data_IF_902927939286
#
_entry.id   IF_902927939286
#
_cell.length_a   1.000
_cell.length_b   1.000
_cell.length_c   1.000
_cell.angle_alpha   90.00
_cell.angle_beta   90.00
_cell.angle_gamma   90.00
#
_symmetry.space_group_name_H-M   'P 1'
#
loop_
_entity.id
_entity.type
_entity.pdbx_description
1 polymer ?
#
# COMPACT_ATOMS: atom_id res chain seq x y z
N UNK A 1 -15.38 0.67 -20.46
CA UNK A 1 -16.13 2.18 -20.38
C UNK A 1 -14.53 2.89 -20.00
N UNK A 2 -13.30 2.53 -19.62
CA UNK A 2 -12.07 3.28 -19.06
C UNK A 2 -11.43 3.13 -21.10
N UNK A 3 -11.70 2.58 -21.88
CA UNK A 3 -10.87 2.96 -22.49
C UNK A 3 -11.78 3.99 -23.91
N UNK A 4 -12.90 3.98 -23.53
CA UNK A 4 -13.42 4.68 -24.37
C UNK A 4 -13.85 5.86 -23.48
N UNK A 5 -14.15 6.45 -22.14
CA UNK A 5 -13.89 7.40 -21.61
C UNK A 5 -12.76 8.02 -21.55
N UNK A 6 -11.93 7.61 -21.77
CA UNK A 6 -10.46 8.30 -21.20
C UNK A 6 -9.52 8.20 -23.11
N UNK A 7 -10.16 7.86 -24.16
CA UNK A 7 -9.15 7.48 -25.10
C UNK A 7 -8.06 6.71 -25.23
N UNK A 8 -8.04 5.99 -23.79
CA UNK A 8 -6.45 5.03 -23.43
C UNK A 8 -6.60 3.18 -24.91
N UNK A 9 -6.01 3.25 -25.51
CA UNK A 9 -5.49 2.13 -26.42
C UNK A 9 -5.35 0.64 -25.49
N UNK A 10 -4.17 0.79 -24.61
CA UNK A 10 -3.87 -0.13 -23.85
C UNK A 10 -3.72 0.19 -22.33
N UNK A 11 -3.83 -0.53 -21.18
CA UNK A 11 -3.65 -0.62 -20.06
C UNK A 11 -2.95 -1.47 -19.12
N UNK A 12 -2.30 -1.35 -18.46
CA UNK A 12 -2.09 -2.16 -17.06
C UNK A 12 -2.77 -2.14 -15.67
N UNK A 13 -3.75 -3.46 -15.27
CA UNK A 13 -4.46 -3.59 -14.15
C UNK A 13 -3.45 -4.43 -13.37
N UNK A 14 -3.04 -3.00 -12.10
CA UNK A 14 -1.99 -3.45 -10.52
C UNK A 14 -2.86 -3.75 -10.09
N UNK A 15 -3.21 -4.95 -9.22
CA UNK A 15 -3.80 -5.46 -8.25
C UNK A 15 -3.44 -6.07 -6.77
N UNK A 16 -3.65 -6.21 -5.91
CA UNK A 16 -3.26 -6.82 -4.67
C UNK A 16 -3.70 -8.12 -4.67
N UNK A 17 -2.59 -9.03 -3.63
CA UNK A 17 -3.49 -10.35 -3.60
C UNK A 17 -5.27 -10.75 -3.47
N UNK A 18 -5.75 -9.64 -3.04
CA UNK A 18 -7.08 -9.71 -2.47
C UNK A 18 -8.14 -9.86 -3.88
N UNK A 19 -7.48 -9.39 -4.66
CA UNK A 19 -8.37 -8.93 -6.40
C UNK A 19 -7.32 -9.99 -7.30
N UNK A 20 -6.35 -11.09 -6.92
CA UNK A 20 -5.71 -12.01 -7.76
C UNK A 20 -6.31 -13.40 -8.45
N UNK A 21 -7.77 -13.30 -8.20
CA UNK A 21 -8.46 -14.89 -8.91
C UNK A 21 -8.32 -14.84 -10.22
N UNK A 22 -8.08 -16.08 -9.87
CA UNK A 22 -7.91 -16.15 -11.92
C UNK A 22 -9.03 -16.29 -12.75
N UNK A 23 -10.07 -15.95 -12.58
CA UNK A 23 -11.01 -14.82 -13.28
C UNK A 23 -10.71 -13.38 -13.27
N UNK A 24 -10.00 -12.97 -12.52
CA UNK A 24 -9.80 -11.92 -12.95
C UNK A 24 -8.64 -11.36 -13.85
N UNK A 25 -7.37 -12.67 -13.75
CA UNK A 25 -6.74 -12.36 -14.11
C UNK A 25 -6.68 -12.92 -15.89
N UNK A 26 -7.78 -13.77 -16.33
CA UNK A 26 -8.51 -14.37 -17.38
C UNK A 26 -9.13 -13.24 -17.84
N UNK A 27 -9.72 -12.47 -17.26
CA UNK A 27 -10.35 -10.94 -17.61
C UNK A 27 -9.61 -9.95 -18.30
N UNK A 28 -7.81 -9.94 -17.21
CA UNK A 28 -7.40 -8.38 -17.86
C UNK A 28 -6.53 -9.36 -18.71
N UNK A 29 -6.25 -10.58 -19.80
CA UNK A 29 -5.53 -11.54 -20.45
C UNK A 29 -5.90 -11.04 -21.76
N UNK A 30 -5.98 -9.80 -21.89
CA UNK A 30 -6.14 -9.43 -23.85
C UNK A 30 -5.25 -8.44 -24.16
N UNK A 31 -5.05 -8.52 -25.43
CA UNK A 31 -4.15 -7.84 -26.12
C UNK A 31 -4.08 -6.03 -25.30
N UNK A 32 -5.50 -5.59 -25.08
CA UNK A 32 -5.49 -3.85 -24.66
C UNK A 32 -5.28 -4.03 -23.30
N UNK A 33 -5.50 -5.44 -22.43
CA UNK A 33 -5.42 -5.29 -21.11
C UNK A 33 -4.24 -6.47 -20.27
N UNK A 34 -3.51 -5.61 -19.80
CA UNK A 34 -2.67 -6.78 -18.81
C UNK A 34 -2.71 -6.61 -17.54
N UNK A 35 -1.98 -7.33 -16.67
CA UNK A 35 -2.32 -7.28 -15.29
C UNK A 35 -1.03 -7.06 -14.67
N UNK A 36 -0.64 -6.73 -13.57
CA UNK A 36 0.35 -6.95 -12.83
C UNK A 36 -0.63 -7.54 -11.13
N UNK A 37 -0.11 -8.65 -11.12
CA UNK A 37 -1.08 -8.97 -9.46
C UNK A 37 0.14 -9.44 -8.90
N UNK A 38 -0.32 -9.32 -7.04
CA UNK A 38 0.50 -9.79 -6.10
C UNK A 38 -0.10 -11.26 -6.25
N UNK A 39 1.27 -11.69 -6.03
CA UNK A 39 0.71 -13.62 -5.95
C UNK A 39 1.38 -14.27 -4.57
N UNK A 40 0.18 -14.57 -3.19
CA UNK A 40 0.77 -15.16 -2.49
C UNK A 40 1.48 -16.56 -2.60
N UNK A 41 2.99 -16.61 -2.19
CA UNK A 41 3.44 -17.59 -2.75
C UNK A 41 3.20 -19.13 -2.22
N UNK A 42 2.23 -19.01 -0.61
CA UNK A 42 1.27 -19.98 0.12
C UNK A 42 0.13 -20.53 -0.58
N UNK A 43 0.10 -20.16 -1.55
CA UNK A 43 -0.88 -20.15 -2.47
C UNK A 43 -0.81 -21.24 -4.24
N UNK A 44 0.14 -21.08 -3.92
CA UNK A 44 0.90 -21.44 -5.33
C UNK A 44 0.93 -23.39 -4.68
N UNK A 45 1.22 -24.01 -6.20
CA UNK A 45 1.12 -25.42 -6.05
C UNK A 45 2.76 -26.11 -5.71
N UNK A 46 2.72 -26.80 -5.07
CA UNK A 46 4.28 -27.17 -4.40
C UNK A 46 5.11 -27.57 -5.17
N UNK A 47 5.52 -27.38 -6.32
CA UNK A 47 6.80 -27.94 -7.06
C UNK A 47 7.26 -25.95 -7.74
N UNK A 48 6.02 -24.91 -7.41
CA UNK A 48 6.46 -23.16 -7.68
C UNK A 48 6.70 -22.82 -6.22
N UNK A 49 5.67 -23.36 -5.47
CA UNK A 49 6.49 -23.18 -3.77
C UNK A 49 8.16 -23.59 -3.54
N UNK A 50 8.67 -24.81 -3.93
CA UNK A 50 9.66 -25.17 -3.62
C UNK A 50 11.08 -24.43 -5.01
N UNK A 51 10.28 -23.76 -6.11
CA UNK A 51 10.99 -23.00 -6.61
C UNK A 51 11.24 -21.47 -6.10
N UNK A 52 9.92 -21.03 -5.82
CA UNK A 52 9.88 -19.71 -5.07
C UNK A 52 11.03 -19.67 -3.69
N UNK A 53 10.86 -20.63 -3.21
CA UNK A 53 11.79 -20.63 -1.84
C UNK A 53 13.03 -21.61 -1.94
N UNK A 54 14.06 -21.77 -3.36
CA UNK A 54 14.96 -22.44 -3.54
C UNK A 54 15.86 -21.07 -3.42
N UNK A 55 17.12 -21.62 -2.95
CA UNK A 55 18.14 -20.31 -2.52
C UNK A 55 19.20 -20.47 -3.82
N UNK A 56 18.96 -20.92 -4.87
CA UNK A 56 20.12 -21.12 -5.92
C UNK A 56 19.12 -20.41 -7.03
N UNK A 57 19.75 -19.65 -8.20
CA UNK A 57 18.97 -19.12 -9.25
C UNK A 57 18.84 -17.53 -9.30
N UNK A 58 19.35 -16.65 -8.03
CA UNK A 58 18.88 -15.27 -7.60
C UNK A 58 19.69 -14.66 -8.27
N UNK A 59 18.95 -13.57 -9.23
CA UNK A 59 20.01 -12.32 -10.31
C UNK A 59 19.78 -10.90 -9.58
N UNK A 60 20.50 -10.08 -9.31
CA UNK A 60 20.40 -8.47 -9.83
C UNK A 60 20.14 -7.95 -10.84
N UNK A 61 19.10 -6.73 -10.59
CA UNK A 61 18.65 -6.42 -11.46
C UNK A 61 19.56 -5.43 -12.09
N UNK A 62 20.13 -5.58 -13.46
CA UNK A 62 21.64 -4.88 -14.39
C UNK A 62 22.59 -5.57 -14.05
N UNK A 63 22.62 -6.90 -13.43
CA UNK A 63 23.55 -7.17 -12.87
C UNK A 63 23.45 -9.07 -13.81
N UNK A 64 24.34 -9.42 -14.28
CA UNK A 64 24.26 -10.84 -14.87
C UNK A 64 24.67 -12.05 -14.35
N UNK A 65 25.13 -11.46 -13.17
CA UNK A 65 25.69 -12.73 -11.70
C UNK A 65 24.73 -13.36 -11.07
N UNK A 66 24.85 -15.01 -11.29
CA UNK A 66 23.95 -15.39 -10.57
C UNK A 66 24.21 -15.87 -9.26
N UNK A 67 23.36 -15.35 -8.19
CA UNK A 67 23.60 -15.30 -6.86
C UNK A 67 22.76 -17.00 -6.19
N UNK A 68 23.10 -17.03 -4.88
CA UNK A 68 22.90 -18.23 -3.93
C UNK A 68 22.46 -17.42 -2.82
N UNK A 69 21.03 -17.18 -2.65
CA UNK A 69 20.89 -16.67 -0.78
C UNK A 69 21.31 -16.57 0.46
N UNK A 70 21.42 -18.17 0.65
CA UNK A 70 22.63 -18.62 1.74
C UNK A 70 23.73 -17.89 1.67
N UNK A 71 24.40 -18.07 0.75
CA UNK A 71 26.16 -17.44 0.48
C UNK A 71 26.32 -15.67 0.45
N UNK A 72 24.87 -15.19 0.68
CA UNK A 72 24.75 -13.38 0.82
C UNK A 72 25.14 -12.75 1.68
N UNK A 73 26.41 -12.15 2.35
CA UNK A 73 26.42 -11.12 3.64
C UNK A 73 24.96 -9.92 3.87
N UNK A 74 24.69 -10.17 4.63
CA UNK A 74 23.47 -9.32 4.85
C UNK A 74 23.75 -7.89 5.24
N UNK A 75 24.46 -7.40 5.75
CA UNK A 75 24.77 -6.13 5.81
C UNK A 75 25.09 -5.36 4.46
N UNK A 76 25.93 -6.26 3.41
CA UNK A 76 26.58 -5.77 1.94
C UNK A 76 25.18 -5.76 1.11
N UNK A 77 24.36 -6.28 1.49
CA UNK A 77 23.16 -6.74 0.43
C UNK A 77 21.52 -6.23 1.05
N UNK A 78 21.85 -5.46 2.16
CA UNK A 78 20.71 -4.93 3.26
C UNK A 78 19.17 -4.53 2.23
N UNK A 79 20.44 -3.54 1.47
CA UNK A 79 19.54 -2.81 0.45
C UNK A 79 18.83 -3.45 -0.65
N UNK A 80 19.34 -4.53 -1.19
CA UNK A 80 19.64 -4.83 -2.26
C UNK A 80 18.25 -6.29 -2.65
N UNK A 81 17.28 -5.66 -3.60
CA UNK A 81 16.58 -6.66 -4.37
C UNK A 81 16.78 -7.83 -5.25
N UNK A 82 16.73 -9.17 -4.89
CA UNK A 82 17.46 -10.15 -5.86
C UNK A 82 15.75 -10.51 -6.57
N UNK A 83 15.71 -11.43 -7.46
CA UNK A 83 14.47 -11.86 -8.35
C UNK A 83 15.44 -13.36 -8.75
N UNK A 84 13.97 -13.90 -8.90
CA UNK A 84 13.92 -14.77 -9.81
C UNK A 84 13.02 -15.06 -10.96
N UNK A 85 12.73 -15.57 -11.88
CA UNK A 85 11.49 -15.38 -12.85
C UNK A 85 10.77 -16.40 -13.48
N UNK A 86 10.39 -17.09 -14.24
CA UNK A 86 10.08 -18.02 -14.90
C UNK A 86 8.33 -17.39 -15.56
N UNK A 87 8.56 -18.18 -16.69
CA UNK A 87 6.87 -18.31 -16.91
C UNK A 87 6.45 -19.71 -16.77
N UNK A 88 4.90 -19.76 -16.06
CA UNK A 88 4.05 -21.10 -15.57
C UNK A 88 3.02 -20.80 -16.43
N UNK A 89 2.42 -21.73 -16.48
CA UNK A 89 0.66 -22.54 -17.20
C UNK A 89 -0.01 -22.59 -15.89
N UNK A 90 -1.15 -22.05 -15.61
CA UNK A 90 -2.10 -22.28 -13.97
C UNK A 90 -3.53 -22.07 -14.51
N UNK A 91 -3.94 -22.92 -14.50
CA UNK A 91 -5.29 -22.83 -14.79
C UNK A 91 -5.80 -22.71 -16.50
N UNK A 92 -4.79 -23.03 -17.33
CA UNK A 92 -4.79 -22.66 -18.90
C UNK A 92 -4.33 -21.14 -18.94
N UNK A 93 -3.78 -20.72 -18.08
CA UNK A 93 -3.42 -19.11 -17.86
C UNK A 93 -2.10 -19.25 -18.21
N UNK A 94 -1.42 -18.96 -19.60
CA UNK A 94 0.07 -18.68 -19.28
C UNK A 94 0.33 -16.98 -18.70
N UNK A 95 1.21 -17.39 -17.74
CA UNK A 95 1.75 -16.25 -16.66
C UNK A 95 2.98 -15.94 -16.60
N UNK A 96 4.16 -14.85 -16.28
CA UNK A 96 5.45 -14.59 -15.69
C UNK A 96 5.02 -14.35 -14.58
N UNK A 97 5.72 -15.85 -14.06
CA UNK A 97 6.04 -15.20 -12.05
C UNK A 97 7.22 -14.58 -11.97
N UNK A 98 7.31 -13.75 -11.14
CA UNK A 98 7.98 -12.82 -11.10
C UNK A 98 8.55 -12.86 -8.71
N UNK A 99 9.64 -13.78 -8.74
CA UNK A 99 9.71 -13.57 -7.17
C UNK A 99 11.23 -12.87 -6.76
N UNK A 100 10.42 -12.01 -6.03
CA UNK A 100 12.00 -10.76 -5.03
C UNK A 100 12.39 -11.69 -3.74
N UNK A 101 13.23 -11.42 -3.71
CA UNK A 101 14.06 -11.37 -2.09
C UNK A 101 14.65 -10.27 -1.32
N UNK A 102 14.44 -9.82 -0.21
CA UNK A 102 15.61 -8.68 0.23
C UNK A 102 15.57 -8.94 1.63
N UNK A 103 16.50 -8.66 2.44
CA UNK A 103 16.60 -8.85 3.88
C UNK A 103 15.88 -7.83 4.36
N UNK A 104 15.46 -6.57 3.93
CA UNK A 104 15.11 -5.36 4.56
C UNK A 104 13.25 -5.96 4.19
N UNK A 105 12.74 -7.00 3.58
CA UNK A 105 11.28 -6.80 3.38
C UNK A 105 11.80 -8.32 4.35
N UNK A 106 12.58 -9.46 4.43
CA UNK A 106 11.96 -10.39 5.44
C UNK A 106 12.17 -10.07 7.30
N UNK A 107 13.09 -8.51 7.60
CA UNK A 107 12.90 -7.86 8.92
C UNK A 107 11.82 -7.38 8.96
N UNK A 108 11.22 -6.78 7.73
CA UNK A 108 9.82 -6.63 7.61
C UNK A 108 8.84 -7.51 8.68
N UNK A 109 8.42 -8.16 7.77
CA UNK A 109 7.72 -9.56 8.11
C UNK A 109 8.48 -9.88 9.09
N UNK A 110 9.47 -10.56 9.72
CA UNK A 110 9.64 -11.01 11.19
C UNK A 110 8.98 -9.74 12.14
N UNK A 111 9.54 -8.86 12.31
CA UNK A 111 8.78 -7.59 13.09
C UNK A 111 7.11 -7.63 13.24
N UNK A 112 6.06 -7.47 11.95
CA UNK A 112 4.83 -8.52 11.97
C UNK A 112 4.65 -9.24 12.60
N UNK A 113 5.40 -10.53 12.07
CA UNK A 113 5.17 -11.47 12.91
C UNK A 113 5.51 -11.63 14.16
N UNK A 114 6.30 -11.11 14.70
CA UNK A 114 6.47 -10.88 16.57
C UNK A 114 5.09 -10.37 17.10
N UNK A 115 4.98 -9.10 16.56
CA UNK A 115 3.32 -8.68 16.81
C UNK A 115 2.47 -9.19 16.87
N UNK A 116 2.01 -10.19 16.37
CA UNK A 116 1.40 -11.04 15.94
C UNK A 116 1.45 -12.39 16.92
N UNK A 117 2.62 -12.74 17.16
CA UNK A 117 3.14 -14.08 18.43
C UNK A 117 2.75 -13.35 19.80
N UNK A 118 2.84 -12.42 20.10
CA UNK A 118 3.09 -11.18 20.96
C UNK A 118 1.62 -10.93 21.69
N UNK A 119 0.31 -10.67 20.37
CA UNK A 119 -0.81 -10.62 20.89
C UNK A 119 -1.32 -12.02 20.66
N UNK A 120 -0.78 -13.11 20.36
CA UNK A 120 -1.21 -14.55 20.30
C UNK A 120 -0.94 -15.34 21.88
N UNK A 121 0.07 -14.44 22.27
CA UNK A 121 0.49 -15.11 23.76
C UNK A 121 -0.84 -14.36 24.89
N UNK A 122 -0.79 -13.09 24.64
CA UNK A 122 -2.00 -12.36 25.28
C UNK A 122 -3.11 -13.47 25.28
N UNK A 123 -3.53 -13.70 24.40
CA UNK A 123 -4.60 -14.18 23.91
C UNK A 123 -4.97 -15.76 24.47
N UNK A 124 -3.88 -16.03 24.50
CA UNK A 124 -3.96 -17.31 25.33
C UNK A 124 -3.72 -17.18 26.71
N UNK A 125 -3.49 -16.34 27.54
CA UNK A 125 -3.39 -15.68 28.74
C UNK A 125 -4.86 -15.74 28.93
N UNK A 126 -5.45 -14.91 28.25
CA UNK A 126 -6.96 -14.79 28.28
C UNK A 126 -8.21 -15.44 27.50
N UNK A 127 -8.53 -16.23 27.30
CA UNK A 127 -8.58 -17.01 26.28
C UNK A 127 -10.26 -17.04 26.00
N UNK A 128 -11.25 -16.35 27.21
CA UNK A 128 -12.46 -15.40 26.90
C UNK A 128 -12.79 -14.26 25.69
N UNK A 129 -11.43 -13.86 25.56
CA UNK A 129 -11.15 -12.98 23.77
C UNK A 129 -11.14 -13.87 23.12
N UNK A 130 -10.85 -15.39 22.63
CA UNK A 130 -10.38 -16.09 21.51
C UNK A 130 -11.88 -15.65 20.72
N UNK A 131 -13.31 -15.46 20.64
CA UNK A 131 -14.36 -15.65 20.31
C UNK A 131 -14.80 -14.62 19.01
N UNK A 132 -13.64 -13.55 19.24
CA UNK A 132 -13.36 -12.68 18.16
C UNK A 132 -12.88 -12.73 16.71
N UNK A 133 -13.49 -12.95 15.61
CA UNK A 133 -12.75 -12.93 14.38
C UNK A 133 -12.32 -11.69 14.05
N UNK A 134 -11.00 -11.53 13.62
CA UNK A 134 -10.19 -10.11 13.42
C UNK A 134 -9.55 -10.20 12.27
N UNK A 135 -9.38 -9.24 10.87
CA UNK A 135 -8.52 -9.66 9.88
C UNK A 135 -7.05 -9.68 10.33
N UNK A 136 -6.33 -10.69 9.64
CA UNK A 136 -4.62 -10.86 10.49
C UNK A 136 -4.96 -11.49 11.78
N UNK A 137 -6.15 -12.27 11.64
CA UNK A 137 -5.98 -12.72 13.36
C UNK A 137 -5.22 -13.55 13.81
N UNK A 138 -4.27 -13.63 14.97
CA UNK A 138 -3.07 -14.13 15.65
C UNK A 138 -3.38 -15.40 16.41
N UNK A 139 -4.85 -15.60 16.25
CA UNK A 139 -5.07 -16.86 16.35
C UNK A 139 -5.10 -18.33 15.66
N UNK A 140 -4.64 -18.11 14.46
CA UNK A 140 -3.84 -18.73 13.78
C UNK A 140 -2.25 -19.65 14.19
N UNK A 141 -1.79 -18.70 15.21
CA UNK A 141 -0.87 -19.44 15.60
C UNK A 141 -1.12 -19.79 17.37
N UNK A 142 -2.49 -19.94 17.59
CA UNK A 142 -3.00 -20.83 18.83
C UNK A 142 -3.46 -22.15 18.40
N UNK A 143 -2.83 -23.06 18.71
CA UNK A 143 -3.31 -24.48 18.88
C UNK A 143 -4.24 -24.63 20.12
N UNK A 144 -5.49 -25.10 19.66
CA UNK A 144 -6.35 -25.28 20.48
C UNK A 144 -6.79 -27.01 21.19
N UNK A 145 -6.40 -27.35 22.17
CA UNK A 145 -5.98 -28.96 23.05
C UNK A 145 -7.31 -29.18 24.06
N UNK A 146 -8.13 -30.24 23.91
CA UNK A 146 -8.77 -30.53 24.76
C UNK A 146 -8.44 -31.68 25.72
N UNK A 147 -7.02 -31.78 25.40
CA UNK A 147 -6.09 -33.05 26.98
C UNK A 147 -5.08 -31.69 27.26
N UNK A 148 -4.76 -32.31 28.63
CA UNK A 148 -3.77 -31.98 29.58
C UNK A 148 -2.06 -32.39 28.79
N UNK A 149 -1.10 -31.90 29.11
CA UNK A 149 -0.15 -32.42 28.60
C UNK A 149 0.31 -33.97 29.14
N UNK A 150 -0.55 -34.60 30.25
CA UNK A 150 -0.70 -36.05 30.64
C UNK A 150 -1.34 -36.84 29.84
N UNK A 151 -1.88 -36.01 28.80
CA UNK A 151 -3.23 -37.03 27.55
C UNK A 151 -4.48 -37.69 28.57
N UNK A 152 -4.57 -36.47 29.36
CA UNK A 152 -6.26 -36.97 29.60
C UNK A 152 -6.91 -35.97 29.21
N UNK A 153 -8.03 -36.05 28.86
CA UNK A 153 -9.63 -35.07 28.68
C UNK A 153 -9.88 -34.13 29.79
N UNK A 154 -9.14 -33.16 29.04
CA UNK A 154 -9.98 -31.72 29.76
C UNK A 154 -10.94 -31.33 29.61
N UNK A 155 -11.89 -30.56 31.03
CA UNK A 155 -13.25 -30.02 31.00
C UNK A 155 -13.19 -28.65 30.23
N UNK A 156 -12.27 -28.42 29.93
CA UNK A 156 -11.60 -26.68 29.25
C UNK A 156 -10.37 -27.20 28.09
N UNK A 157 -10.83 -26.30 26.94
CA UNK A 157 -9.83 -25.83 26.23
C UNK A 157 -9.07 -25.27 26.58
N UNK A 158 -7.47 -25.97 26.34
CA UNK A 158 -6.35 -25.42 26.82
C UNK A 158 -5.72 -24.89 25.68
N UNK A 159 -5.58 -23.46 25.46
CA UNK A 159 -4.93 -22.73 24.52
C UNK A 159 -3.37 -22.71 24.56
N UNK A 160 -3.03 -23.23 23.22
CA UNK A 160 -1.35 -22.94 23.69
C UNK A 160 -0.62 -22.64 22.03
N UNK A 161 0.83 -21.98 22.27
CA UNK A 161 0.97 -21.32 20.61
C UNK A 161 1.85 -22.17 19.96
N UNK A 162 1.28 -22.49 18.78
CA UNK A 162 1.48 -23.59 18.10
C UNK A 162 2.78 -22.67 16.78
N UNK A 163 3.96 -23.24 17.43
CA UNK A 163 5.44 -23.14 16.99
C UNK A 163 5.53 -23.86 15.59
N UNK A 164 4.83 -24.63 15.41
CA UNK A 164 5.21 -25.49 14.08
C UNK A 164 4.40 -24.35 12.54
N UNK A 165 3.32 -23.76 12.97
CA UNK A 165 2.84 -22.77 12.12
C UNK A 165 3.71 -21.47 11.93
N UNK A 166 4.32 -21.36 13.13
CA UNK A 166 4.85 -20.03 13.25
C UNK A 166 6.57 -20.38 12.77
N UNK A 167 6.80 -21.61 12.55
CA UNK A 167 8.26 -22.38 12.32
C UNK A 167 8.18 -22.37 10.42
N UNK A 168 6.58 -22.39 10.08
CA UNK A 168 6.44 -22.85 8.74
C UNK A 168 6.50 -21.35 8.19
N UNK A 169 6.04 -20.70 8.38
CA UNK A 169 5.67 -19.23 8.32
C UNK A 169 6.77 -17.85 8.25
N UNK A 170 8.19 -18.57 8.75
CA UNK A 170 9.26 -17.94 8.84
C UNK A 170 10.23 -18.33 7.42
N UNK A 171 10.08 -19.64 6.93
CA UNK A 171 10.30 -19.90 4.98
C UNK A 171 10.02 -18.66 4.45
N UNK A 172 8.91 -18.16 4.40
CA UNK A 172 8.15 -17.37 3.38
C UNK A 172 9.14 -15.83 3.68
N UNK A 173 9.76 -15.58 4.96
CA UNK A 173 10.50 -14.09 5.12
C UNK A 173 10.31 -13.34 4.07
N UNK A 174 10.96 -12.40 3.50
CA UNK A 174 11.85 -11.91 2.84
C UNK A 174 11.26 -11.90 1.13
N UNK A 175 10.69 -12.81 1.12
CA UNK A 175 10.07 -13.41 -0.40
C UNK A 175 8.15 -12.73 -0.95
N UNK A 176 8.57 -12.12 -1.94
CA UNK A 176 7.49 -11.78 -2.36
C UNK A 176 7.34 -12.09 -4.24
N UNK A 177 6.24 -12.18 -4.33
CA UNK A 177 6.22 -12.86 -5.65
C UNK A 177 4.83 -11.98 -6.40
N UNK A 178 5.04 -11.50 -7.68
CA UNK A 178 3.72 -11.54 -8.31
C UNK A 178 3.57 -12.54 -9.81
N UNK A 179 2.80 -12.23 -10.42
CA UNK A 179 2.28 -12.47 -11.44
C UNK A 179 1.50 -11.62 -12.59
N UNK A 180 2.12 -11.42 -13.85
CA UNK A 180 2.11 -10.85 -14.80
C UNK A 180 1.70 -11.52 -15.86
N UNK A 181 1.24 -11.10 -17.27
CA UNK A 181 1.34 -11.30 -18.12
C UNK A 181 1.91 -10.76 -19.38
N UNK A 182 2.04 -9.43 -18.85
CA UNK A 182 4.01 -8.73 -19.43
C UNK A 182 5.39 -9.39 -19.99
N UNK A 183 5.58 -8.97 -21.07
CA UNK A 183 6.28 -9.39 -21.85
C UNK A 183 7.61 -8.73 -21.32
N UNK A 184 7.29 -7.87 -20.87
CA UNK A 184 8.52 -6.81 -20.43
C UNK A 184 9.39 -7.60 -19.56
N UNK A 185 10.66 -6.69 -19.77
CA UNK A 185 11.61 -7.16 -18.41
C UNK A 185 11.24 -7.13 -16.75
N UNK A 186 11.58 -7.69 -15.84
CA UNK A 186 11.34 -7.74 -14.24
C UNK A 186 11.97 -6.55 -13.65
N UNK A 187 12.52 -5.73 -14.18
CA UNK A 187 12.64 -4.66 -13.57
C UNK A 187 11.79 -3.36 -14.28
N UNK A 188 11.21 -3.40 -15.29
CA UNK A 188 9.91 -3.07 -15.50
C UNK A 188 8.71 -3.54 -15.14
N UNK A 189 8.72 -4.39 -14.96
CA UNK A 189 7.56 -5.12 -14.06
C UNK A 189 7.70 -4.92 -12.57
N UNK A 190 8.61 -4.91 -12.04
CA UNK A 190 8.90 -4.05 -10.80
C UNK A 190 8.26 -2.97 -10.37
N UNK A 191 9.14 -2.14 -11.05
CA UNK A 191 8.37 -0.57 -11.28
C UNK A 191 7.06 -0.26 -11.26
N UNK A 192 6.14 -1.16 -11.86
CA UNK A 192 4.70 -1.14 -12.06
C UNK A 192 4.39 -1.70 -11.08
N UNK A 193 4.75 -2.89 -10.39
CA UNK A 193 3.98 -3.17 -9.10
C UNK A 193 4.27 -2.08 -7.69
N UNK A 194 5.64 -1.68 -8.03
CA UNK A 194 6.07 -0.61 -6.82
C UNK A 194 4.97 0.28 -7.00
N UNK A 195 4.69 0.93 -8.29
CA UNK A 195 3.56 2.44 -8.25
C UNK A 195 2.30 1.87 -7.63
N UNK A 196 2.07 0.51 -7.11
CA UNK A 196 0.61 0.37 -6.67
C UNK A 196 0.81 0.34 -5.22
N UNK A 197 1.78 1.30 -4.34
CA UNK A 197 1.80 2.20 -2.64
C UNK A 197 1.41 2.77 -3.23
N UNK A 198 1.09 3.84 -3.96
CA UNK A 198 0.36 4.93 -4.34
C UNK A 198 -1.25 5.08 -4.33
N UNK A 199 -1.72 3.63 -4.34
CA UNK A 199 -3.13 3.70 -4.37
C UNK A 199 -3.37 3.36 -2.97
N UNK A 200 -2.29 2.47 -2.39
CA UNK A 200 -2.58 2.20 -0.98
C UNK A 200 -2.49 3.67 0.22
N UNK A 201 -1.41 4.68 -0.87
CA UNK A 201 -1.52 5.75 -0.09
C UNK A 201 -2.75 6.81 -0.43
N UNK A 202 -3.47 6.74 -1.24
CA UNK A 202 -4.64 7.56 -1.88
C UNK A 202 -5.69 6.98 -0.91
N UNK A 203 -5.70 5.60 -0.59
CA UNK A 203 -6.53 5.06 0.42
C UNK A 203 -6.73 5.70 1.77
N UNK A 204 -4.75 5.83 2.33
CA UNK A 204 -4.49 6.36 3.80
C UNK A 204 -4.95 7.83 3.99
N UNK A 205 -4.91 8.57 2.77
CA UNK A 205 -5.27 10.09 2.90
C UNK A 205 -6.75 10.52 3.00
N UNK A 206 -7.81 9.14 2.34
CA UNK A 206 -8.71 9.43 2.09
C UNK A 206 -9.45 9.20 3.28
N UNK A 207 -8.52 8.38 4.46
CA UNK A 207 -9.39 7.87 5.53
C UNK A 207 -9.06 8.51 6.74
N UNK A 208 -7.39 8.68 6.58
CA UNK A 208 -6.62 9.60 8.03
C UNK A 208 -7.06 10.99 7.62
N UNK A 209 -6.75 11.93 6.32
CA UNK A 209 -6.69 13.61 6.20
C UNK A 209 -8.21 13.86 6.07
N UNK A 210 -8.56 13.06 4.96
CA UNK A 210 -10.21 13.62 4.64
C UNK A 210 -11.46 12.84 5.28
N UNK A 211 -11.19 12.08 6.20
CA UNK A 211 -12.07 11.17 7.32
C UNK A 211 -13.26 11.01 6.36
N UNK A 212 -12.42 10.03 5.40
CA UNK A 212 -13.52 9.51 4.78
C UNK A 212 -14.53 8.49 5.10
N UNK A 213 -14.16 7.34 6.61
CA UNK A 213 -14.43 7.01 7.07
C UNK A 213 -14.09 7.19 8.55
N UNK A 214 -14.91 6.59 9.61
CA UNK A 214 -16.66 5.92 9.64
C UNK A 214 -17.85 7.20 8.86
N UNK A 215 -18.60 6.27 7.73
CA UNK A 215 -19.94 7.24 7.55
C UNK A 215 -21.17 6.84 7.98
N UNK A 216 -21.34 8.21 8.79
CA UNK A 216 -22.47 8.48 9.60
C UNK A 216 -23.60 8.99 8.70
N UNK A 217 -23.90 8.41 7.56
CA UNK A 217 -24.97 8.56 6.65
C UNK A 217 -25.52 7.23 5.83
N UNK A 218 -27.33 7.45 6.20
CA UNK A 218 -28.15 6.16 6.09
C UNK A 218 -28.52 5.85 4.42
N UNK A 219 -28.46 6.92 3.78
CA UNK A 219 -28.84 7.20 2.56
C UNK A 219 -28.12 6.92 1.07
N UNK A 220 -28.81 6.24 0.45
CA UNK A 220 -27.66 6.06 -0.36
C UNK A 220 -27.21 7.07 -1.62
N UNK A 221 -27.49 7.47 -1.74
CA UNK A 221 -27.51 8.84 -3.00
C UNK A 221 -26.24 9.27 -1.95
N UNK A 222 -26.15 9.92 -0.35
CA UNK A 222 -25.83 10.77 0.11
C UNK A 222 -24.16 9.99 0.63
N UNK A 223 -24.51 8.77 1.19
CA UNK A 223 -23.43 8.32 1.11
C UNK A 223 -22.31 8.27 -0.22
N UNK A 224 -23.38 8.10 -1.75
CA UNK A 224 -22.67 8.16 -2.69
C UNK A 224 -21.45 10.36 -2.86
N UNK A 225 -22.74 10.78 -2.92
CA UNK A 225 -22.34 12.06 -2.86
C UNK A 225 -20.77 12.39 -1.79
N UNK A 226 -20.77 11.80 -0.66
CA UNK A 226 -19.86 12.16 0.66
C UNK A 226 -18.24 11.40 -0.24
N UNK A 227 -18.60 10.13 -0.53
CA UNK A 227 -17.31 9.42 -1.27
C UNK A 227 -16.90 9.90 -2.74
N UNK A 228 -18.10 10.82 -3.81
CA UNK A 228 -17.58 11.50 -5.05
C UNK A 228 -16.60 12.99 -4.45
N UNK A 229 -17.36 13.70 -3.30
CA UNK A 229 -17.02 14.80 -2.87
C UNK A 229 -14.92 14.39 -1.96
N UNK A 230 -14.82 13.02 -1.38
CA UNK A 230 -13.82 12.66 -0.95
C UNK A 230 -12.99 12.36 -1.95
N UNK A 231 -13.34 11.84 -3.00
CA UNK A 231 -12.18 11.35 -4.53
C UNK A 231 -12.32 12.80 -5.21
N UNK A 232 -12.87 13.68 -5.35
CA UNK A 232 -12.77 14.68 -5.71
C UNK A 232 -11.35 15.40 -4.91
N UNK A 233 -11.86 15.55 -4.12
CA UNK A 233 -10.68 16.53 -2.81
C UNK A 233 -9.79 15.64 -3.21
N UNK A 234 -9.35 14.17 -3.21
CA UNK A 234 -7.72 13.52 -3.49
C UNK A 234 -7.17 14.12 -4.73
N UNK A 235 -8.45 13.90 -6.07
CA UNK A 235 -7.65 14.26 -6.89
C UNK A 235 -7.01 15.63 -7.18
N UNK A 236 -7.85 16.75 -6.43
CA UNK A 236 -7.15 18.09 -6.82
C UNK A 236 -5.85 18.19 -5.67
N UNK A 237 -6.14 17.46 -4.31
CA UNK A 237 -4.53 17.05 -3.70
C UNK A 237 -3.53 16.59 -4.22
N UNK A 238 -3.99 15.65 -4.86
CA UNK A 238 -2.75 14.91 -6.03
C UNK A 238 -2.29 15.83 -6.97
N UNK A 239 -2.95 16.65 -7.98
CA UNK A 239 -2.52 17.49 -8.69
C UNK A 239 -1.76 18.95 -8.03
N UNK A 240 -2.40 19.19 -6.38
CA UNK A 240 -1.94 19.94 -5.74
C UNK A 240 -0.23 19.40 -5.45
N UNK A 241 0.04 18.31 -4.67
CA UNK A 241 1.15 17.22 -4.30
C UNK A 241 2.31 17.56 -5.85
N UNK A 242 1.78 16.63 -7.13
CA UNK A 242 2.41 17.28 -7.90
C UNK A 242 2.96 18.70 -8.64
N UNK A 243 2.23 19.63 -8.25
CA UNK A 243 2.93 20.40 -8.77
C UNK A 243 3.87 21.31 -7.84
N UNK A 244 3.79 21.06 -6.35
CA UNK A 244 4.47 20.82 -5.23
C UNK A 244 6.17 20.19 -5.08
N UNK A 245 6.49 19.44 -6.36
CA UNK A 245 7.27 18.31 -6.90
C UNK A 245 7.14 17.23 -5.77
N UNK A 246 6.57 16.85 -5.12
CA UNK A 246 6.44 15.86 -4.03
C UNK A 246 7.31 15.59 -3.16
N UNK A 247 7.51 16.71 -2.54
CA UNK A 247 8.72 17.20 -1.37
C UNK A 247 8.55 17.24 0.01
N UNK A 248 7.09 17.25 0.22
CA UNK A 248 6.57 17.59 1.67
C UNK A 248 5.10 16.36 1.80
N UNK A 249 5.01 16.15 2.96
CA UNK A 249 4.13 14.99 3.55
C UNK A 249 3.06 15.91 3.06
N UNK A 250 1.75 14.65 3.43
CA UNK A 250 0.12 14.65 2.80
C UNK A 250 -0.15 15.80 4.23
N UNK A 251 0.29 15.46 5.69
CA UNK A 251 0.05 15.80 6.68
C UNK A 251 0.40 17.35 6.43
N UNK A 252 1.72 17.71 6.24
CA UNK A 252 2.13 18.96 6.65
C UNK A 252 1.37 20.03 5.32
N UNK A 253 1.12 19.43 4.02
CA UNK A 253 0.32 20.40 2.76
C UNK A 253 -0.96 20.71 3.71
N UNK A 254 -2.00 19.78 4.18
CA UNK A 254 -3.35 19.18 4.75
C UNK A 254 -3.02 20.79 6.10
N UNK A 255 -2.22 20.29 7.01
CA UNK A 255 -1.97 20.98 8.05
C UNK A 255 -1.86 22.35 7.51
N UNK A 256 -1.18 23.17 6.67
CA UNK A 256 -0.59 24.25 6.85
C UNK A 256 -2.12 25.10 5.53
N UNK A 257 -2.17 24.47 4.61
CA UNK A 257 -3.35 24.96 3.95
C UNK A 257 -4.72 25.18 4.67
N UNK A 258 -4.57 24.35 6.33
CA UNK A 258 -5.91 24.69 7.21
C UNK A 258 -5.77 25.82 7.91
N UNK A 259 -4.54 26.03 8.08
CA UNK A 259 -3.47 27.32 8.78
C UNK A 259 -3.38 28.68 8.06
N UNK A 260 -3.48 28.62 6.86
CA UNK A 260 -3.23 29.99 6.27
C UNK A 260 -4.44 30.79 5.88
N UNK A 261 -4.98 31.16 7.20
CA UNK A 261 -5.98 31.73 7.64
C UNK A 261 -5.85 33.61 7.72
N UNK A 262 -6.78 34.16 6.91
CA UNK A 262 -6.59 35.71 6.81
C UNK A 262 -7.88 36.14 7.84
N UNK A 263 -6.64 37.51 8.67
CA UNK A 263 -8.30 37.98 9.76
C UNK A 263 -8.69 39.26 8.40
N UNK A 264 -10.03 39.79 8.86
CA UNK A 264 -10.65 40.75 7.67
C UNK A 264 -10.66 41.98 7.96
N UNK A 265 -9.75 42.82 8.09
CA UNK A 265 -9.41 44.22 8.66
C UNK A 265 -10.23 45.33 8.11
N UNK A 266 -11.44 45.75 8.37
CA UNK A 266 -13.01 46.38 7.45
C UNK A 266 -12.32 47.73 7.18
N UNK A 267 -12.75 47.98 5.91
CA UNK A 267 -11.80 48.89 5.33
C UNK A 267 -10.21 49.05 4.60
N UNK A 268 -9.98 48.05 5.05
CA UNK A 268 -8.24 47.80 4.39
C UNK A 268 -7.83 46.96 4.08
N UNK A 269 -8.51 45.92 4.39
CA UNK A 269 -7.99 44.38 3.98
C UNK A 269 -8.26 43.24 4.44
N UNK A 270 -6.91 42.40 4.01
CA UNK A 270 -6.70 40.84 4.41
C UNK A 270 -5.64 41.03 5.76
N UNK A 271 -5.06 40.70 6.91
CA UNK A 271 -4.16 40.30 7.17
C UNK A 271 -3.83 38.77 7.82
N UNK A 272 -2.77 38.46 6.69
CA UNK A 272 -2.58 36.67 7.15
C UNK A 272 -1.99 36.45 7.97
N UNK A 273 -2.55 35.30 9.05
CA UNK A 273 -2.57 35.00 10.72
C UNK A 273 -1.83 33.72 10.44
N UNK A 274 -1.13 33.31 9.43
CA UNK A 274 -0.31 32.15 9.41
C UNK A 274 1.19 32.46 9.39
N UNK A 275 2.07 31.43 9.96
CA UNK A 275 3.72 32.00 9.97
C UNK A 275 4.08 31.42 8.35
N UNK A 276 5.04 32.22 8.10
CA UNK A 276 6.01 32.12 6.73
C UNK A 276 6.67 30.65 7.15
N UNK A 277 6.54 29.77 5.98
CA UNK A 277 7.47 28.77 6.14
C UNK A 277 7.63 28.35 4.51
N UNK A 278 8.88 27.51 4.06
CA UNK A 278 9.39 26.56 3.18
C UNK A 278 8.21 26.36 2.47
N UNK A 279 6.93 25.57 2.61
CA UNK A 279 5.63 25.34 1.78
C UNK A 279 5.15 26.52 1.16
N UNK A 280 4.77 27.06 2.53
CA UNK A 280 4.35 28.85 2.07
C UNK A 280 4.65 29.58 0.97
N UNK A 281 6.20 29.30 1.34
CA UNK A 281 6.80 29.79 0.10
C UNK A 281 6.42 29.52 -1.47
N UNK A 282 6.89 28.10 -1.11
CA UNK A 282 6.37 27.11 -2.57
C UNK A 282 5.22 27.24 -2.91
N UNK A 283 4.21 27.06 -1.70
CA UNK A 283 2.71 27.38 -2.86
C UNK A 283 2.44 28.46 -3.37
N UNK A 284 3.26 29.66 -2.96
CA UNK A 284 3.05 31.12 -3.66
C UNK A 284 4.03 31.56 -4.97
N UNK A 285 5.12 30.74 -4.88
CA UNK A 285 5.52 30.52 -6.47
C UNK A 285 4.75 29.64 -6.94
N UNK A 286 4.46 28.67 -6.62
CA UNK A 286 3.87 27.70 -7.91
C UNK A 286 2.66 27.80 -8.26
N UNK A 287 2.04 29.18 -7.57
CA UNK A 287 0.26 29.61 -7.87
C UNK A 287 0.71 30.64 -7.88
N UNK A 288 1.65 31.79 -8.21
CA UNK A 288 1.87 33.08 -8.97
C UNK A 288 1.57 34.25 -8.34
N UNK A 289 0.75 34.09 -6.97
CA UNK A 289 0.76 35.07 -6.39
C UNK A 289 1.23 35.13 -4.87
N UNK A 290 0.73 36.08 -3.66
CA UNK A 290 1.81 36.00 -2.57
C UNK A 290 0.18 36.82 -2.08
N UNK A 291 0.22 36.16 -0.42
CA UNK A 291 -1.29 36.47 0.80
C UNK A 291 -0.27 36.51 1.95
N UNK A 292 1.12 36.91 2.11
CA UNK A 292 1.87 37.09 3.55
C UNK A 292 2.55 38.14 3.63
N UNK A 293 2.07 39.08 3.12
CA UNK A 293 1.92 40.86 2.91
C UNK A 293 1.49 41.00 4.71
N UNK A 294 1.74 42.04 5.03
CA UNK A 294 1.23 42.50 6.14
C UNK A 294 -0.42 42.57 6.36
N UNK A 295 -0.71 43.18 5.07
CA UNK A 295 -1.83 43.84 4.47
C UNK A 295 -2.33 43.69 2.80
N UNK A 296 -2.77 42.59 3.05
CA UNK A 296 -3.20 41.88 1.34
C UNK A 296 -4.61 43.17 1.24
N UNK A 297 -4.75 44.02 0.22
CA UNK A 297 -5.71 44.68 -0.29
C UNK A 297 -6.70 44.13 -0.44
N UNK A 298 -8.33 44.52 -0.51
CA UNK A 298 -9.29 44.36 -1.20
C UNK A 298 -8.89 43.56 -2.64
N UNK A 299 -8.50 44.85 -3.47
CA UNK A 299 -8.01 44.76 -4.94
C UNK A 299 -7.23 43.74 -5.29
N UNK A 300 -6.17 43.41 -4.50
CA UNK A 300 -5.41 42.24 -4.36
C UNK A 300 -5.86 40.95 -4.65
N UNK A 301 -6.98 40.91 -3.49
CA UNK A 301 -7.36 39.56 -3.68
C UNK A 301 -8.81 39.25 -4.40
N UNK A 302 -9.32 40.38 -4.95
CA UNK A 302 -10.25 40.61 -6.06
C UNK A 302 -9.35 39.71 -7.48
N UNK A 303 -7.84 40.25 -7.03
CA UNK A 303 -7.38 39.34 -8.74
C UNK A 303 -6.85 38.16 -8.53
N UNK A 304 -6.50 38.01 -7.53
CA UNK A 304 -6.41 36.52 -6.71
C UNK A 304 -7.31 35.37 -7.14
N UNK A 305 -8.77 36.25 -6.67
CA UNK A 305 -9.79 35.01 -6.92
C UNK A 305 -10.47 35.51 -8.52
N UNK A 306 -10.01 36.46 -9.16
CA UNK A 306 -10.23 36.06 -10.50
C UNK A 306 -9.31 35.37 -11.83
N UNK A 307 -8.10 35.43 -11.62
CA UNK A 307 -7.18 34.47 -12.21
C UNK A 307 -7.55 32.99 -11.73
N UNK A 308 -8.09 32.31 -10.64
CA UNK A 308 -8.37 31.37 -9.86
C UNK A 308 -9.51 30.75 -10.71
N UNK A 309 -10.32 31.52 -11.68
CA UNK A 309 -11.59 31.34 -12.70
C UNK A 309 -11.39 31.06 -13.77
N UNK A 310 -10.10 31.02 -14.02
CA UNK A 310 -9.70 30.78 -15.42
C UNK A 310 -8.95 29.65 -15.67
#
# INVERSE_FOLDING_TARGET
>A
KILSDFGMTKFIVCTDAGLSSTSNRVFNNTPNRKFVTTQPIKKLKGYLKDYCLDEDGWHLIGDKKEYKLSELDEVENYEKTFYKDRWINEDGLEQHLVVTFSFQYRDYMRKIRNRQLERAEKLVENPSSLNKKRPNDPKRFIHQNYCTSDGELADKMIPSIDEDVATEEKRYDGFYAVCTNLEDDVATIMSINQKRWQIEECFRIMKSEFQARPVYLSRKDRITAHFITCFTALILYRILEKKLGESYTTENIIRTLKEMNMLIAPGEGYIPEYTRTDLTDKLHDTFGFRTDYEIVSQREIKKILTATRK
#
